data_IF_449531021708
#
_entry.id   IF_449531021708
#
_cell.length_a   1.000
_cell.length_b   1.000
_cell.length_c   1.000
_cell.angle_alpha   90.00
_cell.angle_beta   90.00
_cell.angle_gamma   90.00
#
_symmetry.space_group_name_H-M   'P 1'
#
loop_
_entity.id
_entity.type
_entity.pdbx_description
1 polymer ?
#
# COMPACT_ATOMS: atom_id res chain seq x y z
N UNK A 1 14.98 -28.89 -1.33
CA UNK A 1 13.92 -28.52 -0.81
C UNK A 1 13.25 -27.03 -1.29
N UNK A 2 12.63 -26.98 -2.68
CA UNK A 2 12.30 -25.87 -2.91
C UNK A 2 11.31 -25.38 -1.77
N UNK A 3 11.40 -23.69 -1.47
CA UNK A 3 10.70 -22.83 -0.89
C UNK A 3 9.68 -22.63 -1.49
N UNK A 4 8.52 -22.78 -1.57
CA UNK A 4 7.53 -21.74 -2.68
C UNK A 4 8.00 -20.46 -2.57
N UNK A 5 8.52 -19.91 -3.61
CA UNK A 5 8.48 -18.62 -3.93
C UNK A 5 6.99 -18.36 -3.82
N UNK A 6 6.52 -17.53 -2.61
CA UNK A 6 5.69 -16.99 -2.11
C UNK A 6 5.90 -15.87 -2.06
N UNK A 7 5.24 -15.12 -3.56
CA UNK A 7 5.33 -13.72 -3.39
C UNK A 7 4.74 -12.59 -2.83
N UNK A 8 5.41 -12.41 -2.06
CA UNK A 8 5.23 -11.44 -0.71
C UNK A 8 5.48 -10.49 -0.60
N UNK A 9 4.36 -9.16 -0.65
CA UNK A 9 4.78 -8.03 -0.24
C UNK A 9 5.93 -7.82 0.95
N UNK A 10 6.79 -6.74 0.91
CA UNK A 10 7.73 -6.90 1.67
C UNK A 10 8.03 -4.85 1.64
N UNK A 11 8.06 -4.96 2.85
CA UNK A 11 8.53 -3.70 3.25
C UNK A 11 10.40 -3.25 3.65
N UNK A 12 10.83 -2.78 2.44
CA UNK A 12 12.00 -2.49 2.58
C UNK A 12 12.74 -1.49 3.35
N UNK A 13 12.45 -0.19 3.12
CA UNK A 13 12.68 0.61 3.65
C UNK A 13 11.95 2.05 3.86
N UNK A 14 11.32 2.18 5.06
CA UNK A 14 10.52 3.41 5.20
C UNK A 14 11.39 3.99 6.18
N UNK A 15 11.19 5.58 6.07
CA UNK A 15 11.98 6.64 6.96
C UNK A 15 10.79 8.02 7.30
N UNK A 16 9.47 6.94 8.31
CA UNK A 16 8.63 8.02 8.46
C UNK A 16 9.18 9.45 9.68
N UNK A 17 9.01 10.88 8.98
CA UNK A 17 9.01 12.14 9.40
C UNK A 17 8.48 13.23 9.78
N UNK A 18 8.05 13.76 11.05
CA UNK A 18 7.23 14.83 10.82
C UNK A 18 7.09 16.09 10.24
N UNK A 19 6.13 16.31 9.62
CA UNK A 19 6.59 17.68 8.83
C UNK A 19 5.14 18.42 9.95
N UNK A 20 4.95 19.61 9.58
CA UNK A 20 4.38 20.36 10.55
C UNK A 20 3.21 20.09 10.52
N UNK A 21 2.66 19.85 9.53
CA UNK A 21 0.94 19.39 9.79
C UNK A 21 0.55 18.26 9.23
N UNK A 22 1.42 16.79 8.86
CA UNK A 22 1.83 15.78 8.11
C UNK A 22 2.64 14.78 8.86
N UNK A 23 2.57 13.82 8.67
CA UNK A 23 3.49 12.67 8.43
C UNK A 23 4.03 12.28 7.17
N UNK A 24 5.08 12.52 6.95
CA UNK A 24 5.96 12.56 5.68
C UNK A 24 6.44 11.05 6.16
N UNK A 25 5.78 10.13 4.83
CA UNK A 25 6.72 9.12 4.47
C UNK A 25 8.16 9.25 3.45
N UNK A 26 8.76 8.23 3.39
CA UNK A 26 9.79 8.34 2.49
C UNK A 26 10.16 7.01 2.43
N UNK A 27 10.76 6.08 0.77
CA UNK A 27 11.13 5.14 0.80
C UNK A 27 9.64 4.19 0.37
N UNK A 28 10.18 2.72 0.09
CA UNK A 28 9.48 2.16 -0.75
C UNK A 28 9.12 0.94 -0.19
N UNK A 29 7.53 -0.10 -0.65
CA UNK A 29 7.75 -1.31 -0.07
C UNK A 29 7.88 -2.59 -1.45
N UNK A 30 8.01 -3.19 -1.29
CA UNK A 30 8.65 -3.97 -2.49
C UNK A 30 7.20 -5.01 -1.99
N UNK A 31 6.57 -5.05 -3.73
CA UNK A 31 5.39 -5.92 -4.06
C UNK A 31 5.91 -6.51 -5.47
N UNK A 32 5.41 -7.92 -4.40
CA UNK A 32 5.88 -8.92 -6.10
C UNK A 32 4.31 -9.80 -5.88
N UNK A 33 4.13 -9.68 -7.29
CA UNK A 33 2.98 -10.75 -7.81
C UNK A 33 3.00 -12.28 -7.97
N UNK A 34 2.52 -13.12 -7.23
CA UNK A 34 2.23 -14.65 -7.52
C UNK A 34 1.95 -14.95 -9.31
N UNK A 35 2.39 -15.84 -10.12
CA UNK A 35 2.10 -15.88 -11.23
C UNK A 35 0.95 -16.27 -11.25
N UNK A 36 -0.07 -16.50 -10.73
CA UNK A 36 -1.18 -16.19 -10.75
C UNK A 36 -2.11 -15.02 -11.24
N UNK A 37 -1.73 -14.57 -10.42
CA UNK A 37 -2.15 -12.64 -10.09
C UNK A 37 -1.44 -12.18 -11.48
N UNK A 38 -0.06 -12.03 -11.04
CA UNK A 38 0.06 -11.94 -12.85
C UNK A 38 -0.59 -12.25 -14.25
N UNK A 39 -0.79 -13.28 -14.17
CA UNK A 39 -1.60 -13.82 -15.26
C UNK A 39 -2.90 -12.96 -15.26
N UNK A 40 -3.53 -12.92 -14.39
CA UNK A 40 -4.90 -12.33 -14.05
C UNK A 40 -4.88 -10.88 -14.97
N UNK A 41 -3.71 -10.25 -14.12
CA UNK A 41 -3.54 -8.84 -14.37
C UNK A 41 -2.80 -8.25 -16.18
N UNK A 42 -2.16 -9.53 -16.86
CA UNK A 42 -2.16 -9.91 -18.08
C UNK A 42 -3.31 -10.12 -18.92
N UNK A 43 -4.18 -10.76 -18.26
CA UNK A 43 -6.07 -10.84 -18.88
C UNK A 43 -6.58 -9.63 -18.51
N UNK A 44 -6.21 -8.83 -18.21
CA UNK A 44 -7.24 -7.33 -17.64
C UNK A 44 -7.80 -7.14 -16.65
N UNK A 45 -7.29 -8.03 -15.84
CA UNK A 45 -8.51 -8.33 -14.35
C UNK A 45 -7.34 -6.92 -13.56
N UNK A 46 -7.96 -5.99 -13.21
CA UNK A 46 -7.31 -5.01 -12.06
C UNK A 46 -7.35 -5.14 -11.05
N UNK A 47 -6.14 -4.93 -10.51
CA UNK A 47 -5.72 -5.38 -8.93
C UNK A 47 -5.19 -4.06 -8.25
N UNK A 48 -6.27 -4.13 -7.23
CA UNK A 48 -6.48 -2.78 -6.06
C UNK A 48 -5.53 -3.73 -4.95
N UNK A 49 -4.35 -2.54 -4.25
CA UNK A 49 -3.30 -2.84 -3.56
C UNK A 49 -4.12 -1.31 -2.27
N UNK A 50 -4.31 -2.26 -0.74
CA UNK A 50 -4.74 -1.41 0.06
C UNK A 50 -3.25 -1.35 0.76
N UNK A 51 -3.22 0.37 1.00
CA UNK A 51 -2.11 0.29 2.14
C UNK A 51 -2.59 0.83 3.32
N UNK A 52 -2.37 0.14 4.62
CA UNK A 52 -2.82 1.38 5.94
C UNK A 52 -1.26 1.12 6.47
N UNK A 53 -1.93 2.46 6.56
CA UNK A 53 -1.01 3.60 7.65
C UNK A 53 -1.34 3.69 9.34
N UNK A 54 -0.39 3.40 10.81
CA UNK A 54 -1.03 3.83 11.73
C UNK A 54 -0.06 4.48 12.09
N UNK A 55 -0.28 5.18 12.87
CA UNK A 55 0.87 5.89 13.90
C UNK A 55 0.06 5.83 15.00
N UNK A 56 1.13 5.06 16.48
CA UNK A 56 1.10 5.16 17.27
C UNK A 56 2.17 6.19 18.21
N UNK A 57 2.15 6.46 19.33
CA UNK A 57 2.57 6.95 20.47
C UNK A 57 2.78 6.32 21.78
N UNK A 58 4.33 5.54 21.50
CA UNK A 58 4.92 4.75 22.63
C UNK A 58 4.77 5.64 24.20
N UNK A 59 3.84 4.65 24.99
CA UNK A 59 3.85 4.86 26.55
C UNK A 59 4.15 3.65 27.45
N UNK A 60 5.04 3.99 28.49
CA UNK A 60 6.16 3.50 29.65
C UNK A 60 4.78 2.57 30.63
N UNK A 61 3.44 2.67 30.52
CA UNK A 61 2.48 1.98 31.46
C UNK A 61 1.20 1.54 31.00
N UNK A 62 0.65 1.71 29.58
CA UNK A 62 -0.27 1.55 29.24
C UNK A 62 -0.22 1.32 27.40
N UNK A 63 -1.31 0.10 27.00
CA UNK A 63 -1.15 0.18 25.76
C UNK A 63 -0.90 1.86 25.04
N UNK A 64 -0.62 1.64 23.69
CA UNK A 64 -0.04 2.00 22.95
C UNK A 64 -0.93 2.90 22.17
N UNK A 65 -1.48 4.26 22.15
CA UNK A 65 -2.41 4.81 21.83
C UNK A 65 -2.00 5.05 20.48
N UNK A 66 -2.76 4.54 19.47
CA UNK A 66 -3.15 4.76 18.37
C UNK A 66 -3.38 6.14 18.31
N UNK A 67 -2.72 7.15 17.43
CA UNK A 67 -3.31 8.46 17.16
C UNK A 67 -3.94 8.68 15.60
N UNK A 68 -3.70 7.79 14.91
CA UNK A 68 -3.81 8.05 13.71
C UNK A 68 -3.98 6.83 12.82
N UNK A 69 -5.04 6.81 11.98
CA UNK A 69 -5.13 5.54 10.57
C UNK A 69 -5.19 6.26 9.26
N UNK A 70 -4.62 6.08 8.58
CA UNK A 70 -4.75 6.43 7.49
C UNK A 70 -4.88 5.02 6.59
N UNK A 71 -5.65 5.13 5.33
CA UNK A 71 -5.87 3.92 4.23
C UNK A 71 -6.20 4.63 3.21
N UNK A 72 -5.66 4.22 2.13
CA UNK A 72 -5.74 4.41 0.84
C UNK A 72 -5.34 3.29 -0.33
N UNK A 73 -5.67 3.54 -1.30
CA UNK A 73 -5.64 2.27 -2.54
C UNK A 73 -5.25 2.83 -3.64
N UNK A 74 -4.32 2.04 -4.30
CA UNK A 74 -3.73 2.09 -5.93
C UNK A 74 -3.91 0.77 -6.81
N UNK A 75 -4.28 0.91 -7.89
CA UNK A 75 -4.87 0.03 -8.21
C UNK A 75 -3.94 -0.12 -9.84
N UNK A 76 -3.60 -1.29 -10.01
CA UNK A 76 -2.98 -1.55 -11.38
C UNK A 76 -3.69 -2.34 -12.49
N UNK A 77 -3.34 -1.76 -13.49
CA UNK A 77 -4.33 -2.67 -14.35
C UNK A 77 -3.10 -2.57 -15.72
N UNK A 78 -3.39 -3.74 -16.88
CA UNK A 78 -2.75 -3.72 -18.17
C UNK A 78 -3.70 -3.22 -19.21
N UNK A 79 -3.15 -2.65 -19.91
CA UNK A 79 -3.59 -1.93 -21.09
C UNK A 79 -3.59 -2.85 -22.26
N UNK A 80 -4.59 -3.65 -22.77
CA UNK A 80 -3.72 -4.42 -23.52
C UNK A 80 -3.44 -4.04 -25.25
N UNK A 81 -4.32 -2.99 -25.82
CA UNK A 81 -4.27 -2.53 -26.82
C UNK A 81 -2.58 -1.57 -26.55
N UNK A 82 -2.08 -1.06 -25.92
CA UNK A 82 -1.11 -0.51 -25.65
C UNK A 82 0.52 -1.09 -24.57
N UNK A 83 -0.23 -2.41 -24.50
CA UNK A 83 0.85 -3.04 -23.77
C UNK A 83 1.41 -2.21 -22.49
N UNK A 84 0.68 -1.71 -21.97
CA UNK A 84 1.14 -0.78 -20.48
C UNK A 84 0.45 -0.81 -19.46
N UNK A 85 1.50 -0.81 -18.11
CA UNK A 85 1.05 -0.84 -17.06
C UNK A 85 0.06 0.67 -16.77
N UNK A 86 -0.89 0.68 -16.27
CA UNK A 86 -1.44 1.95 -15.85
C UNK A 86 -1.67 1.54 -14.31
N UNK A 87 -1.08 2.58 -13.31
CA UNK A 87 -1.19 3.04 -12.07
C UNK A 87 -2.45 4.10 -11.59
N UNK A 88 -3.93 3.64 -11.48
CA UNK A 88 -4.50 4.88 -10.59
C UNK A 88 -4.24 5.22 -9.02
N UNK A 89 -4.20 6.20 -8.38
CA UNK A 89 -4.39 6.14 -7.29
C UNK A 89 -5.15 7.15 -6.46
N UNK A 90 -6.08 6.63 -5.61
CA UNK A 90 -7.02 6.84 -4.93
C UNK A 90 -6.47 7.66 -3.71
N UNK A 91 -6.02 9.22 -3.76
CA UNK A 91 -5.36 9.30 -2.16
C UNK A 91 -6.81 9.93 -1.63
N UNK A 92 -6.84 9.66 -0.71
CA UNK A 92 -8.13 10.19 0.43
C UNK A 92 -7.64 11.64 0.48
N UNK A 93 -8.60 12.70 -0.34
CA UNK A 93 -8.57 13.71 0.00
C UNK A 93 -10.00 14.38 1.01
N UNK A 94 -10.37 14.86 2.23
CA UNK A 94 -11.60 15.35 2.74
C UNK A 94 -11.75 16.41 1.50
N UNK A 95 -13.43 15.91 1.27
CA UNK A 95 -14.40 17.15 0.39
C UNK A 95 -13.79 16.81 -0.93
N UNK A 96 -13.73 16.15 -1.85
CA UNK A 96 -13.63 16.15 -3.17
C UNK A 96 -14.53 14.73 -3.63
N UNK A 97 -14.97 15.56 -4.77
CA UNK A 97 -15.99 14.10 -5.48
C UNK A 97 -14.62 13.24 -6.39
N UNK A 98 -15.55 12.17 -6.76
CA UNK A 98 -14.37 11.39 -7.67
C UNK A 98 -13.98 11.87 -8.96
N UNK A 99 -12.71 13.13 -8.49
CA UNK A 99 -12.14 13.77 -9.71
C UNK A 99 -10.66 12.71 -10.32
N UNK A 100 -10.81 12.31 -11.63
CA UNK A 100 -9.64 11.75 -12.14
C UNK A 100 -8.39 11.13 -11.68
N UNK A 101 -8.49 9.95 -11.78
CA UNK A 101 -7.32 8.83 -10.66
C UNK A 101 -5.83 9.22 -11.71
N UNK A 102 -5.64 10.06 -11.45
CA UNK A 102 -3.93 10.17 -11.59
C UNK A 102 -3.36 8.57 -11.95
N UNK A 103 -3.36 8.74 -13.69
CA UNK A 103 -2.75 7.45 -14.42
C UNK A 103 -1.74 7.96 -15.20
N UNK A 104 -0.64 7.11 -13.94
CA UNK A 104 0.50 6.94 -14.61
C UNK A 104 0.93 5.64 -15.27
N UNK A 105 1.29 5.95 -16.57
CA UNK A 105 2.12 4.80 -17.42
C UNK A 105 3.27 3.88 -17.44
N UNK A 106 3.07 2.43 -17.36
CA UNK A 106 4.89 2.00 -17.56
C UNK A 106 4.72 1.04 -18.38
N UNK A 107 6.28 0.77 -19.01
CA UNK A 107 6.13 -0.15 -20.37
C UNK A 107 6.03 -1.52 -19.59
N UNK A 108 6.78 -1.45 -18.13
CA UNK A 108 7.15 -2.88 -17.72
C UNK A 108 6.27 -3.61 -16.24
N UNK A 109 6.15 -4.38 -15.98
CA UNK A 109 5.23 -4.44 -14.56
C UNK A 109 6.35 -4.30 -13.48
N UNK A 110 7.64 -4.85 -13.47
CA UNK A 110 8.61 -4.73 -12.45
C UNK A 110 8.63 -2.98 -12.05
N UNK A 111 8.38 -2.11 -13.01
CA UNK A 111 8.56 -1.14 -13.01
C UNK A 111 7.39 -0.51 -12.24
N UNK A 112 6.02 -0.64 -13.00
CA UNK A 112 4.92 -0.46 -12.34
C UNK A 112 4.92 -0.96 -10.80
N UNK A 113 5.31 -1.90 -10.19
CA UNK A 113 4.91 -2.34 -9.06
C UNK A 113 6.15 -1.71 -7.80
N UNK A 114 7.00 -1.21 -8.62
CA UNK A 114 8.56 -0.37 -7.90
C UNK A 114 7.77 1.11 -7.52
N UNK A 115 6.86 1.36 -8.53
CA UNK A 115 6.34 2.98 -8.44
C UNK A 115 5.01 2.67 -7.10
N UNK A 116 4.57 1.60 -7.47
CA UNK A 116 2.90 0.99 -6.68
C UNK A 116 3.80 0.84 -5.10
N UNK A 117 4.52 1.09 -5.00
CA UNK A 117 5.43 0.34 -3.69
C UNK A 117 5.77 1.32 -2.98
N UNK A 118 5.95 2.99 -4.14
CA UNK A 118 6.83 4.42 -3.86
C UNK A 118 5.92 4.74 -2.64
N UNK A 119 6.36 5.19 -1.22
CA UNK A 119 5.99 6.20 -0.07
C UNK A 119 6.46 7.32 -0.78
N UNK A 120 7.67 7.74 -1.19
CA UNK A 120 8.27 8.71 -1.46
C UNK A 120 6.78 9.96 -1.92
N UNK A 121 7.57 11.48 -0.78
CA UNK A 121 6.71 12.22 -1.18
C UNK A 121 4.87 12.24 -0.67
N UNK A 122 4.61 10.86 -0.03
CA UNK A 122 3.27 10.61 0.87
C UNK A 122 3.18 11.51 1.90
N UNK A 123 2.59 12.43 2.31
CA UNK A 123 2.11 13.18 3.16
C UNK A 123 0.96 12.78 3.52
N UNK A 124 0.93 12.39 4.64
CA UNK A 124 -0.85 12.13 5.56
C UNK A 124 -1.10 13.16 7.06
N UNK A 125 -2.03 13.92 6.44
CA UNK A 125 -2.42 14.68 7.54
C UNK A 125 -2.51 14.58 9.13
N UNK A 126 -1.82 15.02 9.61
CA UNK A 126 -2.25 14.60 11.42
C UNK A 126 -3.16 15.54 12.06
N UNK A 127 -3.91 14.67 12.90
CA UNK A 127 -4.71 15.19 13.61
C UNK A 127 -4.20 16.52 14.50
N UNK A 128 -5.12 17.59 15.48
CA UNK A 128 -4.59 18.60 16.01
C UNK A 128 -3.94 17.56 17.73
N UNK A 129 -4.41 16.78 17.41
CA UNK A 129 -4.05 16.01 18.99
C UNK A 129 -2.44 15.01 18.71
N UNK A 130 -1.98 15.30 18.11
CA UNK A 130 -0.24 14.71 17.58
C UNK A 130 0.58 15.56 17.63
N UNK A 131 0.54 15.69 19.34
CA UNK A 131 1.77 16.32 19.75
C UNK A 131 3.12 15.36 19.30
N UNK A 132 3.98 16.56 19.04
CA UNK A 132 4.89 15.46 18.63
C UNK A 132 6.21 15.03 19.23
N UNK A 133 5.77 14.84 21.08
CA UNK A 133 6.35 14.77 22.24
C UNK A 133 6.10 13.87 22.38
N UNK A 134 7.60 13.11 22.58
CA UNK A 134 7.59 11.53 23.00
C UNK A 134 7.96 10.64 21.86
N UNK A 135 8.45 9.02 21.95
CA UNK A 135 8.52 8.43 20.70
C UNK A 135 7.48 8.07 20.30
N UNK A 136 7.53 8.00 19.12
CA UNK A 136 6.47 7.28 18.29
C UNK A 136 6.97 6.11 17.18
N UNK A 137 5.82 5.22 16.91
CA UNK A 137 5.93 4.58 15.79
C UNK A 137 5.37 4.54 15.04
N UNK A 138 5.62 4.02 13.80
CA UNK A 138 4.64 4.41 12.56
C UNK A 138 4.45 2.55 12.01
N UNK A 139 3.15 1.77 12.24
CA UNK A 139 3.04 0.70 11.67
C UNK A 139 2.40 0.92 10.14
N UNK A 140 3.12 -0.16 8.66
CA UNK A 140 2.92 -0.15 7.48
C UNK A 140 2.34 -1.62 7.09
N UNK A 141 1.40 -1.40 6.82
CA UNK A 141 0.66 -2.73 5.45
C UNK A 141 0.27 -2.29 4.67
N UNK A 142 0.26 -3.19 3.60
CA UNK A 142 -0.01 -3.26 2.00
C UNK A 142 -0.36 -5.17 1.81
N UNK A 143 -1.83 -4.43 1.10
CA UNK A 143 -2.62 -6.18 0.76
C UNK A 143 -3.45 -6.20 -0.62
N UNK A 144 -3.33 -6.89 -0.98
CA UNK A 144 -4.23 -7.04 -2.24
C UNK A 144 -6.00 -7.17 -1.91
N UNK A 145 -6.52 -6.36 -2.16
CA UNK A 145 -8.20 -6.23 -2.14
C UNK A 145 -8.94 -7.98 -3.25
N UNK A 146 -9.04 -9.09 -2.25
CA UNK A 146 -9.91 -9.37 -2.70
C UNK A 146 -11.54 -9.32 -2.93
N UNK A 147 -11.82 -7.93 -2.48
CA UNK A 147 -12.97 -7.91 -2.76
C UNK A 147 -13.48 -6.84 -3.56
N UNK A 148 -12.35 -6.36 -4.69
CA UNK A 148 -11.90 -5.27 -6.11
C UNK A 148 -12.16 -6.71 -6.44
N UNK A 149 -12.02 -7.61 -6.62
CA UNK A 149 -11.57 -8.55 -7.92
C UNK A 149 -13.16 -8.96 -8.40
N UNK A 150 -13.34 -9.34 -9.76
CA UNK A 150 -14.19 -9.85 -10.17
C UNK A 150 -15.29 -11.20 -9.46
N UNK A 151 -16.53 -10.55 -9.77
CA UNK A 151 -17.34 -11.74 -8.51
C UNK A 151 -17.11 -13.27 -8.60
N UNK A 152 -17.01 -13.95 -9.96
CA UNK A 152 -16.46 -15.04 -10.30
C UNK A 152 -15.12 -15.50 -9.40
N UNK A 153 -13.98 -14.52 -9.46
CA UNK A 153 -12.67 -14.51 -9.06
C UNK A 153 -12.54 -14.88 -7.39
N UNK A 154 -13.51 -13.97 -7.03
CA UNK A 154 -13.40 -14.00 -5.15
C UNK A 154 -13.45 -14.86 -4.48
N UNK A 155 -14.29 -16.66 -5.00
CA UNK A 155 -14.36 -17.93 -4.36
C UNK A 155 -12.96 -18.82 -4.62
N UNK A 156 -12.10 -18.56 -6.25
CA UNK A 156 -10.99 -19.08 -5.95
C UNK A 156 -9.85 -18.30 -5.27
N UNK A 157 -9.95 -16.82 -4.99
CA UNK A 157 -8.78 -15.81 -4.16
C UNK A 157 -9.04 -16.20 -2.81
N UNK A 158 -10.41 -17.00 -2.36
CA UNK A 158 -10.16 -17.05 -0.95
C UNK A 158 -9.94 -18.22 -0.51
N UNK A 159 -9.84 -19.18 -1.04
CA UNK A 159 -9.33 -20.42 -0.75
C UNK A 159 -7.76 -20.77 -1.49
N UNK A 160 -7.22 -20.12 -2.51
CA UNK A 160 -5.83 -19.90 -3.20
C UNK A 160 -5.26 -18.74 -2.25
N UNK A 161 -3.60 -19.71 -1.80
CA UNK A 161 -2.53 -18.71 -1.51
C UNK A 161 -2.13 -17.90 -2.26
N UNK A 162 -2.13 -18.48 -3.56
CA UNK A 162 -1.30 -17.54 -4.95
C UNK A 162 -2.42 -15.96 -4.58
N UNK A 163 -3.04 -15.57 -4.23
CA UNK A 163 -4.22 -14.27 -4.08
C UNK A 163 -4.05 -13.64 -2.83
N UNK A 164 -3.07 -14.62 -1.60
CA UNK A 164 -2.96 -13.82 -0.54
C UNK A 164 -1.80 -12.81 -0.37
N UNK A 165 -1.49 -12.01 -1.35
CA UNK A 165 -0.49 -10.92 -1.33
C UNK A 165 -0.91 -9.95 0.24
N UNK A 166 -0.01 -10.11 0.90
CA UNK A 166 0.09 -8.82 2.25
C UNK A 166 1.71 -9.10 2.68
N UNK A 167 1.97 -7.79 3.26
CA UNK A 167 3.24 -7.23 3.54
C UNK A 167 3.13 -7.78 5.61
N UNK A 168 2.23 -8.05 6.06
CA UNK A 168 1.93 -7.89 7.17
C UNK A 168 1.87 -6.64 7.86
N UNK A 169 2.71 -6.19 8.96
CA UNK A 169 2.44 -5.13 10.13
C UNK A 169 4.09 -5.15 9.72
N UNK A 170 4.65 -4.27 9.42
CA UNK A 170 6.25 -3.60 9.69
C UNK A 170 6.38 -2.18 10.46
N UNK A 171 6.91 -1.92 11.91
CA UNK A 171 7.06 -1.18 12.48
C UNK A 171 8.56 -0.59 12.07
N UNK A 172 8.26 0.99 12.51
CA UNK A 172 9.29 1.86 12.18
C UNK A 172 9.23 2.97 13.46
N UNK A 173 10.25 3.73 13.88
CA UNK A 173 10.50 4.86 14.68
C UNK A 173 10.20 6.05 13.39
N UNK A 174 9.53 7.24 14.24
CA UNK A 174 9.56 8.54 13.16
C UNK A 174 10.46 9.26 13.83
N UNK A 175 11.11 9.72 13.12
CA UNK A 175 12.33 10.59 12.98
C UNK A 175 11.88 11.74 13.31
N UNK A 176 12.23 13.13 14.08
CA UNK A 176 12.27 14.20 14.32
C UNK A 176 12.43 15.23 13.33
#
# INVERSE_FOLDING_TARGET
MLAPAVADFKAAEVRPKFAPAALALGGRLELDLTPNVEEALAKGIPLEVIFTVRLYRERKLLWDRRIAEWTFKRELRYHALSGQYLIGSGLPHPGDAPEETVTESFNSLPEALRQMGALDELKLPLPATAAPAGEHTVEIRAYLDIEALPAPLRPVAYTSLAWRLNSGWSTWKVQR
#
